data_IF_965038620540
#
_entry.id   IF_965038620540
#
_cell.length_a   1.000
_cell.length_b   1.000
_cell.length_c   1.000
_cell.angle_alpha   90.00
_cell.angle_beta   90.00
_cell.angle_gamma   90.00
#
_symmetry.space_group_name_H-M   'P 1'
#
loop_
_entity.id
_entity.type
_entity.pdbx_description
1 polymer ?
#
# COMPACT_ATOMS: atom_id res chain seq x y z
N UNK A 1 73.01 -20.11 -5.08
CA UNK A 1 72.73 -18.52 -4.63
C UNK A 1 71.00 -18.80 -4.26
N UNK A 2 70.78 -19.20 -3.51
CA UNK A 2 69.16 -19.73 -2.64
C UNK A 2 68.25 -17.52 -2.40
N UNK A 3 67.10 -17.27 -2.84
CA UNK A 3 66.52 -16.53 -2.31
C UNK A 3 65.28 -16.32 -3.39
N UNK A 4 63.97 -16.45 -2.75
CA UNK A 4 62.55 -15.74 -3.12
C UNK A 4 61.98 -15.69 -4.40
N UNK A 5 61.57 -16.47 -4.03
CA UNK A 5 60.05 -16.88 -4.86
C UNK A 5 59.13 -17.46 -4.12
N UNK A 6 58.01 -16.65 -3.75
CA UNK A 6 56.49 -16.37 -2.62
C UNK A 6 56.73 -15.86 -1.74
N UNK A 7 56.03 -14.58 -2.45
CA UNK A 7 55.46 -13.35 -1.27
C UNK A 7 55.02 -12.65 -1.68
N UNK A 8 53.93 -12.54 -3.41
CA UNK A 8 52.98 -11.65 -3.48
C UNK A 8 51.62 -12.03 -4.57
N UNK A 9 51.46 -13.16 -3.85
CA UNK A 9 49.85 -13.79 -4.53
C UNK A 9 48.71 -13.88 -3.27
N UNK A 10 49.31 -13.53 -1.89
CA UNK A 10 48.10 -13.82 -1.15
C UNK A 10 47.16 -12.38 0.04
N UNK A 11 47.94 -11.34 -0.64
CA UNK A 11 47.87 -10.21 0.29
C UNK A 11 46.03 -9.58 -0.61
N UNK A 12 45.84 -9.87 -2.20
CA UNK A 12 45.00 -9.43 -2.91
C UNK A 12 43.72 -9.74 -2.68
N UNK A 13 43.47 -11.04 -2.24
CA UNK A 13 41.83 -11.54 -1.72
C UNK A 13 40.98 -11.63 0.23
N UNK A 14 41.57 -10.38 0.82
CA UNK A 14 41.41 -9.53 1.88
C UNK A 14 40.96 -8.59 1.79
N UNK A 15 40.62 -7.80 0.71
CA UNK A 15 40.18 -6.29 0.80
C UNK A 15 38.41 -6.35 0.02
N UNK A 16 38.15 -7.66 -0.02
CA UNK A 16 36.70 -7.35 -0.94
C UNK A 16 35.57 -8.03 0.46
N UNK A 17 35.99 -8.54 1.67
CA UNK A 17 35.10 -9.71 2.34
C UNK A 17 34.84 -8.65 3.79
N UNK A 18 35.41 -7.40 3.78
CA UNK A 18 35.06 -6.79 4.87
C UNK A 18 34.07 -5.54 5.15
N UNK A 19 33.34 -5.59 5.98
CA UNK A 19 32.36 -4.56 5.73
C UNK A 19 31.24 -4.26 4.56
N UNK A 20 30.33 -5.15 4.23
CA UNK A 20 29.15 -5.51 4.14
C UNK A 20 28.47 -4.92 5.91
N UNK A 21 27.74 -4.57 6.30
CA UNK A 21 26.92 -4.27 7.50
C UNK A 21 27.22 -3.12 7.90
N UNK A 22 26.71 -1.61 7.36
CA UNK A 22 25.70 -1.07 8.44
C UNK A 22 24.67 -0.08 7.43
N UNK A 23 23.87 -0.43 7.25
CA UNK A 23 22.42 0.25 6.59
C UNK A 23 21.99 0.75 8.13
N UNK A 24 22.40 1.60 8.36
CA UNK A 24 22.20 2.86 9.71
C UNK A 24 20.61 3.26 8.77
N UNK A 25 19.72 2.78 9.47
CA UNK A 25 18.45 4.07 9.35
C UNK A 25 18.87 4.91 10.63
N UNK A 26 18.96 6.16 9.90
CA UNK A 26 19.51 7.20 9.94
C UNK A 26 18.19 8.28 11.13
N UNK A 27 17.79 7.43 12.28
CA UNK A 27 17.47 8.27 13.12
C UNK A 27 17.71 9.72 13.25
N UNK A 28 16.63 10.70 13.23
CA UNK A 28 17.66 11.92 13.94
C UNK A 28 17.41 12.63 14.91
N UNK A 29 18.66 12.46 15.81
CA UNK A 29 18.26 13.26 17.50
C UNK A 29 18.62 14.42 17.25
N UNK A 30 17.46 14.58 18.31
CA UNK A 30 17.14 16.30 18.51
C UNK A 30 17.81 16.48 20.01
N UNK A 31 18.18 18.28 19.96
CA UNK A 31 19.47 18.34 20.56
C UNK A 31 19.16 17.67 22.38
N UNK A 32 18.06 17.63 22.71
CA UNK A 32 17.76 16.92 23.82
C UNK A 32 18.48 15.46 23.90
N UNK A 33 18.27 14.96 22.90
CA UNK A 33 18.51 13.16 23.11
C UNK A 33 17.70 12.81 22.53
N UNK A 34 16.47 13.24 22.54
CA UNK A 34 15.05 12.52 21.74
C UNK A 34 15.43 12.22 20.55
N UNK A 35 14.95 10.91 19.76
CA UNK A 35 14.84 10.55 18.73
C UNK A 35 13.58 10.82 17.92
N UNK A 36 13.65 11.07 16.55
CA UNK A 36 13.26 11.17 15.21
C UNK A 36 12.88 10.60 14.48
N UNK A 37 11.74 10.24 13.52
CA UNK A 37 12.24 9.31 12.06
C UNK A 37 13.05 10.02 11.23
N UNK A 38 13.50 9.04 10.21
CA UNK A 38 14.42 9.68 9.36
C UNK A 38 14.26 10.79 8.33
N UNK A 39 12.89 11.06 8.62
CA UNK A 39 12.26 12.11 8.03
C UNK A 39 11.35 13.69 8.36
N UNK A 40 11.38 12.99 9.58
CA UNK A 40 10.94 14.04 10.71
C UNK A 40 11.73 15.58 11.18
N UNK A 41 11.36 16.47 11.56
CA UNK A 41 11.68 17.79 11.82
C UNK A 41 11.54 18.15 13.84
N UNK A 42 12.77 18.34 14.33
CA UNK A 42 12.63 17.81 15.94
C UNK A 42 12.30 19.43 15.91
N UNK A 43 10.87 19.44 16.81
CA UNK A 43 10.96 20.81 17.04
C UNK A 43 10.55 21.09 18.92
N UNK A 44 11.10 22.34 18.99
CA UNK A 44 10.86 22.67 20.04
C UNK A 44 9.08 22.84 21.24
N UNK A 45 9.40 22.22 22.53
CA UNK A 45 8.29 22.42 23.40
C UNK A 45 8.12 22.78 24.59
N UNK A 46 7.39 22.72 25.17
CA UNK A 46 7.62 22.80 26.64
C UNK A 46 8.41 22.44 27.60
N UNK A 47 8.63 20.98 27.12
CA UNK A 47 9.22 19.88 27.93
C UNK A 47 10.21 19.55 27.26
N UNK A 48 10.66 19.83 25.98
CA UNK A 48 12.15 19.37 25.28
C UNK A 48 11.47 19.12 23.57
N UNK A 49 12.08 18.39 23.25
CA UNK A 49 11.83 18.17 21.70
C UNK A 49 10.35 17.33 21.36
N UNK A 50 9.94 17.31 20.54
CA UNK A 50 8.63 15.97 19.86
C UNK A 50 9.25 16.26 17.98
N UNK A 51 8.57 15.04 17.76
CA UNK A 51 9.10 15.17 16.09
C UNK A 51 7.46 15.87 15.30
N UNK A 52 8.11 16.89 14.05
CA UNK A 52 7.06 16.96 13.26
C UNK A 52 7.27 16.29 12.25
N UNK A 53 6.25 15.27 11.79
CA UNK A 53 6.25 14.42 10.54
C UNK A 53 6.77 15.06 9.52
N UNK A 54 7.05 16.26 9.13
CA UNK A 54 7.78 16.53 7.68
C UNK A 54 8.91 16.90 7.87
N UNK A 55 9.67 17.03 6.99
CA UNK A 55 11.08 17.46 6.74
C UNK A 55 10.96 19.18 6.93
N UNK A 56 12.36 19.58 7.37
CA UNK A 56 12.38 20.65 7.38
C UNK A 56 11.12 21.62 7.58
N UNK A 57 10.67 20.91 8.99
CA UNK A 57 9.43 21.95 9.29
C UNK A 57 9.38 23.18 9.77
N UNK A 58 8.30 23.59 9.80
CA UNK A 58 7.88 25.42 10.80
C UNK A 58 7.40 25.01 12.07
N UNK A 59 8.16 25.17 13.14
CA UNK A 59 7.88 24.47 14.11
C UNK A 59 6.73 25.69 15.09
N UNK A 60 5.58 25.93 14.59
CA UNK A 60 4.81 26.62 15.25
C UNK A 60 4.86 27.26 16.98
N UNK A 61 4.37 28.82 16.97
CA UNK A 61 4.86 29.45 18.27
C UNK A 61 3.91 29.02 19.70
N UNK A 62 2.86 27.99 19.40
CA UNK A 62 1.93 27.28 19.80
C UNK A 62 2.47 26.05 20.83
N UNK A 63 4.13 25.59 20.50
CA UNK A 63 4.26 24.40 21.25
C UNK A 63 3.91 23.75 20.88
N UNK A 64 2.80 23.23 20.42
CA UNK A 64 2.23 21.67 19.76
C UNK A 64 1.98 21.14 18.54
N UNK A 65 1.93 22.43 17.74
CA UNK A 65 2.24 22.38 16.46
C UNK A 65 3.31 22.34 15.11
N UNK A 66 2.93 22.02 14.29
CA UNK A 66 4.06 22.51 12.96
C UNK A 66 3.88 22.80 11.62
N UNK A 67 4.28 22.97 10.72
CA UNK A 67 3.77 23.31 9.51
C UNK A 67 4.83 22.41 8.55
N UNK A 68 4.26 22.69 7.48
CA UNK A 68 5.45 22.20 6.36
C UNK A 68 6.17 23.37 6.09
N UNK A 69 7.66 22.86 5.48
CA UNK A 69 8.52 23.78 4.96
C UNK A 69 7.56 24.97 4.34
N UNK A 70 7.68 26.16 4.13
CA UNK A 70 7.45 27.20 3.25
C UNK A 70 5.79 27.77 3.60
N UNK A 71 5.41 26.93 4.78
CA UNK A 71 3.92 27.54 5.33
C UNK A 71 4.32 28.14 6.76
N UNK A 72 3.43 29.46 6.79
CA UNK A 72 3.08 30.56 7.87
C UNK A 72 2.28 29.67 9.06
N UNK A 73 2.79 29.80 10.24
CA UNK A 73 1.12 29.38 11.14
C UNK A 73 0.89 30.43 11.72
N UNK A 74 -0.41 30.40 11.53
CA UNK A 74 -1.63 31.23 11.88
C UNK A 74 -2.42 30.19 13.20
N UNK A 75 -1.82 31.03 14.59
CA UNK A 75 -2.52 30.31 15.64
C UNK A 75 -3.87 30.66 15.98
N UNK A 76 -4.16 31.63 15.60
CA UNK A 76 -5.92 32.24 15.41
C UNK A 76 -6.71 30.72 14.92
N UNK A 77 -6.37 30.79 13.34
CA UNK A 77 -7.12 29.62 12.68
C UNK A 77 -7.02 28.59 12.86
N UNK A 78 -5.66 28.11 13.11
CA UNK A 78 -4.81 26.72 13.57
C UNK A 78 -4.56 26.30 12.10
N UNK A 79 -4.15 27.14 11.29
CA UNK A 79 -3.72 26.49 9.81
C UNK A 79 -2.83 27.32 9.43
N UNK A 80 -1.79 26.31 8.09
CA UNK A 80 -0.44 26.72 7.89
C UNK A 80 -0.46 27.35 6.70
N UNK A 81 -0.73 28.24 6.61
CA UNK A 81 -0.90 29.16 4.94
C UNK A 81 0.40 29.87 4.72
N UNK A 82 0.21 29.62 3.03
CA UNK A 82 1.40 30.00 2.40
C UNK A 82 0.68 31.22 0.87
N UNK A 83 -0.47 30.90 0.73
CA UNK A 83 -1.07 31.93 -0.09
C UNK A 83 -2.74 31.75 0.42
N UNK A 84 -3.14 32.81 0.14
CA UNK A 84 -5.03 32.79 0.12
C UNK A 84 -5.65 31.33 -0.23
N UNK A 85 -4.97 31.21 -1.16
CA UNK A 85 -5.95 29.34 -1.36
C UNK A 85 -5.20 28.41 -1.45
N UNK A 86 -4.23 28.63 -0.57
CA UNK A 86 -3.11 27.36 0.32
C UNK A 86 -3.09 27.25 1.90
N UNK A 87 -3.97 26.82 2.30
CA UNK A 87 -4.31 27.17 3.90
C UNK A 87 -4.66 25.67 4.09
N UNK A 88 -3.85 25.04 4.89
CA UNK A 88 -4.11 23.42 5.76
C UNK A 88 -3.89 23.56 7.29
N UNK A 89 -4.45 22.51 7.90
CA UNK A 89 -4.63 22.50 8.97
C UNK A 89 -3.51 22.20 9.71
N UNK A 90 -2.94 23.35 11.19
CA UNK A 90 -1.75 22.99 11.46
C UNK A 90 -1.92 21.21 12.01
N UNK A 91 -0.62 20.28 12.02
CA UNK A 91 -0.25 19.14 12.56
C UNK A 91 0.59 19.40 14.35
N UNK A 92 -0.46 18.63 14.90
CA UNK A 92 0.30 18.08 16.40
C UNK A 92 1.88 17.35 16.00
N UNK A 93 2.49 18.01 17.20
CA UNK A 93 3.62 17.42 17.23
C UNK A 93 3.35 15.79 17.54
N UNK A 94 4.55 14.92 17.23
CA UNK A 94 4.44 13.52 17.62
C UNK A 94 5.27 13.09 18.91
N UNK A 95 5.19 12.32 20.20
CA UNK A 95 6.26 12.53 21.32
C UNK A 95 7.91 12.03 20.51
N UNK A 96 8.92 12.47 20.69
CA UNK A 96 9.95 11.48 20.78
C UNK A 96 10.37 10.51 21.22
N UNK A 97 10.99 9.33 20.96
CA UNK A 97 10.96 8.42 21.36
C UNK A 97 12.23 8.34 22.37
N UNK A 98 12.13 8.55 23.58
CA UNK A 98 13.17 8.26 24.81
C UNK A 98 14.10 7.31 24.81
N UNK A 99 15.95 7.83 24.50
CA UNK A 99 16.47 6.25 24.72
C UNK A 99 15.87 5.00 25.84
N UNK A 100 16.16 4.02 24.85
CA UNK A 100 15.85 3.17 26.25
C UNK A 100 17.22 2.93 26.58
N UNK A 101 17.21 2.96 28.37
CA UNK A 101 18.17 2.76 28.55
C UNK A 101 19.06 1.35 28.86
N UNK A 102 20.06 0.46 28.75
CA UNK A 102 20.40 -1.15 28.36
C UNK A 102 19.77 -1.33 29.76
N UNK A 103 19.20 -2.59 29.83
CA UNK A 103 19.29 -3.57 30.79
C UNK A 103 19.87 -4.85 30.43
N UNK A 104 20.82 -5.09 31.31
CA UNK A 104 21.88 -6.73 30.95
C UNK A 104 20.87 -7.56 31.34
N UNK A 105 21.15 -8.22 30.74
CA UNK A 105 20.65 -9.85 30.63
C UNK A 105 21.36 -10.27 31.89
N UNK A 106 21.14 -11.25 32.62
CA UNK A 106 21.15 -12.35 33.72
C UNK A 106 20.15 -13.01 33.91
N UNK A 107 20.28 -14.67 33.11
CA UNK A 107 19.17 -15.63 33.53
C UNK A 107 20.61 -16.73 34.67
N UNK A 108 20.57 -17.85 34.52
CA UNK A 108 18.57 -18.51 35.46
C UNK A 108 18.84 -18.45 36.80
N UNK A 109 17.84 -18.95 37.39
CA UNK A 109 16.72 -20.52 37.45
C UNK A 109 15.96 -20.08 38.63
N UNK A 110 14.41 -21.02 38.40
CA UNK A 110 13.41 -21.63 38.51
C UNK A 110 13.60 -20.79 40.25
N UNK A 111 12.17 -21.22 40.57
CA UNK A 111 10.51 -21.22 40.18
C UNK A 111 9.45 -20.65 40.69
N UNK A 112 8.29 -21.32 40.55
CA UNK A 112 6.77 -21.43 40.78
C UNK A 112 6.34 -19.98 41.46
N UNK A 113 5.40 -19.37 41.66
CA UNK A 113 4.01 -19.90 41.32
C UNK A 113 3.14 -19.00 40.59
N UNK A 114 2.25 -18.97 39.75
CA UNK A 114 0.72 -18.70 40.02
C UNK A 114 0.32 -17.43 39.82
N UNK A 115 0.11 -16.75 38.51
CA UNK A 115 -1.21 -16.31 38.51
C UNK A 115 -1.62 -15.21 37.53
N UNK A 116 -1.69 -14.98 36.36
CA UNK A 116 -2.17 -14.40 35.54
C UNK A 116 -1.90 -14.63 33.86
N UNK A 117 -3.09 -14.84 33.62
CA UNK A 117 -3.92 -14.84 31.97
C UNK A 117 -2.66 -14.27 31.03
N UNK A 118 -2.87 -15.06 29.88
CA UNK A 118 -1.96 -15.53 29.07
C UNK A 118 -1.85 -14.22 27.61
N UNK A 119 -1.14 -13.62 28.15
CA UNK A 119 -0.11 -12.38 27.29
C UNK A 119 0.39 -13.36 26.34
N UNK A 120 -1.09 -13.35 24.85
CA UNK A 120 -0.66 -13.82 23.60
C UNK A 120 -0.51 -12.56 22.58
N UNK A 121 0.90 -12.17 22.66
CA UNK A 121 1.14 -10.91 21.69
C UNK A 121 1.06 -11.97 20.26
N UNK A 122 0.09 -12.80 19.98
CA UNK A 122 0.06 -13.19 18.81
C UNK A 122 0.04 -11.84 17.67
N UNK A 123 1.04 -11.68 17.11
CA UNK A 123 1.23 -11.14 15.66
C UNK A 123 -0.02 -11.59 14.85
N UNK A 124 -1.02 -10.72 14.92
CA UNK A 124 -2.25 -10.63 14.75
C UNK A 124 -2.54 -10.22 12.63
N UNK A 125 -2.17 -11.48 12.20
CA UNK A 125 -2.19 -11.38 10.53
C UNK A 125 -3.50 -10.75 10.14
N UNK A 126 -3.36 -9.69 8.95
CA UNK A 126 -4.58 -9.30 8.72
C UNK A 126 -5.27 -10.16 7.13
N UNK A 127 -6.46 -10.72 7.70
CA UNK A 127 -7.18 -11.68 6.65
C UNK A 127 -7.77 -10.64 6.19
N UNK A 128 -7.49 -11.25 4.43
CA UNK A 128 -8.24 -10.08 3.02
C UNK A 128 -9.41 -11.51 3.33
N UNK A 129 -9.60 -12.40 2.60
CA UNK A 129 -10.65 -13.23 3.10
C UNK A 129 -10.45 -14.49 3.95
N UNK A 130 -11.18 -15.63 3.46
CA UNK A 130 -11.04 -17.40 3.36
C UNK A 130 -9.59 -17.83 3.31
N UNK A 131 -8.83 -17.58 1.92
CA UNK A 131 -7.90 -17.99 1.55
C UNK A 131 -7.11 -17.12 1.49
N UNK A 132 -7.03 -15.72 1.93
CA UNK A 132 -5.80 -15.01 1.88
C UNK A 132 -5.47 -13.60 3.03
N UNK A 133 -4.50 -13.56 3.15
CA UNK A 133 -3.97 -13.01 4.48
C UNK A 133 -2.69 -12.23 4.55
N UNK A 134 -2.43 -10.89 5.14
CA UNK A 134 -1.84 -10.19 4.89
C UNK A 134 -0.81 -10.02 6.45
N UNK A 135 0.26 -9.42 6.14
CA UNK A 135 1.41 -9.28 7.66
C UNK A 135 0.57 -7.89 8.29
N UNK A 136 1.05 -8.23 9.62
CA UNK A 136 0.00 -6.83 10.34
C UNK A 136 0.59 -5.62 10.27
N UNK A 137 -0.59 -4.45 10.12
CA UNK A 137 0.01 -3.41 9.66
C UNK A 137 -0.63 -2.97 7.91
N UNK A 138 -0.67 -4.34 7.11
CA UNK A 138 -0.92 -4.09 5.78
C UNK A 138 -2.47 -3.93 5.41
N UNK A 139 -2.81 -3.01 4.50
CA UNK A 139 -4.08 -3.39 3.93
C UNK A 139 -4.31 -3.77 2.88
N UNK A 140 -5.41 -4.65 3.05
CA UNK A 140 -5.87 -5.74 1.95
C UNK A 140 -6.39 -5.26 0.66
N UNK A 141 -5.52 -4.79 -0.82
CA UNK A 141 -6.36 -4.32 -1.57
C UNK A 141 -6.35 -5.64 -2.74
N UNK A 142 -7.84 -5.43 -3.37
CA UNK A 142 -8.34 -6.30 -4.42
C UNK A 142 -7.37 -5.80 -5.83
N UNK A 143 -7.27 -6.81 -6.57
CA UNK A 143 -7.19 -6.34 -7.94
C UNK A 143 -7.95 -6.78 -8.84
N UNK A 144 -8.41 -5.84 -9.57
CA UNK A 144 -9.18 -6.18 -11.10
C UNK A 144 -9.80 -7.52 -11.64
N UNK A 145 -8.48 -8.28 -11.07
CA UNK A 145 -8.54 -9.58 -11.55
C UNK A 145 -8.87 -10.82 -10.46
N UNK A 146 -9.23 -10.30 -9.93
CA UNK A 146 -9.92 -10.88 -8.40
C UNK A 146 -8.92 -11.60 -7.26
N UNK A 147 -7.39 -11.37 -7.58
CA UNK A 147 -6.84 -12.02 -6.55
C UNK A 147 -6.00 -10.54 -5.62
N UNK A 148 -5.80 -10.90 -4.19
CA UNK A 148 -5.47 -10.06 -3.05
C UNK A 148 -4.50 -9.59 -3.50
N UNK A 149 -3.71 -8.13 -3.06
CA UNK A 149 -2.15 -7.70 -2.72
C UNK A 149 -2.44 -7.19 -0.91
N UNK A 150 -1.60 -7.28 -0.78
CA UNK A 150 -1.12 -6.31 0.88
C UNK A 150 -0.35 -5.04 0.03
N UNK A 151 -0.81 -3.66 0.67
CA UNK A 151 -0.62 -2.85 0.73
C UNK A 151 0.20 -2.42 1.77
N UNK A 152 1.75 -1.97 1.99
CA UNK A 152 2.08 -1.78 3.02
C UNK A 152 2.26 -0.09 3.66
N UNK A 153 0.72 0.12 3.72
CA UNK A 153 0.51 1.25 4.12
C UNK A 153 -0.80 0.75 5.36
N UNK A 154 -0.53 1.16 6.76
CA UNK A 154 -1.32 1.17 7.54
C UNK A 154 -2.89 2.01 7.49
N UNK A 155 -4.24 1.49 6.89
CA UNK A 155 -5.18 2.00 6.04
C UNK A 155 -4.76 2.84 4.79
N UNK A 156 -4.00 2.33 3.92
CA UNK A 156 -3.68 2.40 2.61
C UNK A 156 -4.74 2.31 1.93
N UNK A 157 -4.57 3.80 0.51
CA UNK A 157 -5.86 3.72 -0.33
C UNK A 157 -5.47 2.82 -1.46
N UNK A 158 -6.15 1.55 -1.59
CA UNK A 158 -5.87 1.10 -2.66
C UNK A 158 -6.33 1.76 -4.09
N UNK A 159 -5.43 1.60 -5.16
CA UNK A 159 -5.25 2.29 -6.42
C UNK A 159 -6.34 1.01 -7.21
N UNK A 160 -6.79 1.95 -8.32
CA UNK A 160 -8.14 0.91 -8.81
C UNK A 160 -7.03 0.12 -9.64
N UNK A 161 -5.88 0.43 -10.34
CA UNK A 161 -5.57 -1.04 -10.98
C UNK A 161 -4.60 -1.79 -9.71
N UNK A 162 -5.05 -2.15 -8.39
CA UNK A 162 -5.01 -2.68 -7.80
C UNK A 162 -3.76 -3.17 -7.21
N UNK A 163 -2.41 -3.08 -8.23
CA UNK A 163 -0.95 -3.48 -7.61
C UNK A 163 -0.79 -2.10 -7.15
N UNK A 164 -0.94 -0.63 -7.01
CA UNK A 164 -0.47 0.13 -6.25
C UNK A 164 -1.59 0.73 -4.92
N UNK A 165 -0.72 1.28 -4.37
CA UNK A 165 -1.24 1.73 -3.28
C UNK A 165 -0.81 3.52 -2.75
N UNK A 166 -1.45 3.78 -2.20
CA UNK A 166 -1.14 4.90 -1.56
C UNK A 166 -1.43 5.09 -0.26
N UNK A 167 -0.52 5.95 0.70
CA UNK A 167 -0.67 6.25 2.34
C UNK A 167 -2.21 7.20 2.52
N UNK A 168 -2.78 6.55 3.88
CA UNK A 168 -3.82 7.44 4.07
C UNK A 168 -4.07 8.74 4.23
N UNK A 169 -5.35 8.93 3.09
CA UNK A 169 -5.80 10.52 3.03
C UNK A 169 -4.72 10.90 1.47
N UNK A 170 -4.20 10.38 0.92
CA UNK A 170 -3.89 10.44 -0.24
C UNK A 170 -4.57 9.90 -1.66
N UNK A 171 -4.77 10.05 -2.92
CA UNK A 171 -5.69 9.35 -4.21
C UNK A 171 -4.19 9.23 -4.73
N UNK A 172 -4.56 7.76 -5.77
CA UNK A 172 -3.63 7.33 -6.59
C UNK A 172 -4.12 8.40 -8.12
N UNK A 173 -3.22 8.99 -8.63
CA UNK A 173 -3.29 10.06 -9.82
C UNK A 173 -4.10 8.61 -11.06
N UNK A 174 -3.83 9.14 -12.26
CA UNK A 174 -4.87 8.68 -13.52
C UNK A 174 -3.72 7.62 -13.43
N UNK A 175 -2.30 7.80 -13.59
CA UNK A 175 -1.20 6.23 -13.66
C UNK A 175 -0.95 6.03 -13.35
N UNK A 176 -1.62 6.20 -11.36
CA UNK A 176 -1.29 4.69 -10.04
C UNK A 176 0.22 5.31 -10.03
N UNK A 177 1.02 5.86 -10.58
CA UNK A 177 2.24 5.76 -10.06
C UNK A 177 2.82 6.97 -8.87
N UNK A 178 1.81 7.86 -9.11
CA UNK A 178 1.85 8.81 -8.33
C UNK A 178 0.88 9.16 -7.11
N UNK A 179 0.98 9.51 -5.96
CA UNK A 179 -0.14 9.58 -4.64
C UNK A 179 -0.50 11.02 -4.75
N UNK A 180 -1.10 11.69 -4.86
CA UNK A 180 -1.99 12.92 -5.17
C UNK A 180 -3.29 13.28 -3.74
N UNK A 181 -3.39 14.45 -3.27
CA UNK A 181 -4.28 14.67 -2.51
C UNK A 181 -5.15 15.86 -3.18
N UNK A 182 -6.48 15.00 -3.59
CA UNK A 182 -7.54 16.10 -4.14
C UNK A 182 -8.31 16.88 -3.32
N UNK A 183 -7.67 18.31 -3.80
CA UNK A 183 -8.06 19.64 -3.58
C UNK A 183 -6.78 20.21 -3.19
N UNK A 184 -5.45 20.60 -3.21
CA UNK A 184 -4.04 20.97 -3.47
C UNK A 184 -3.57 21.00 -4.51
N UNK A 185 -4.09 22.15 -5.57
CA UNK A 185 -2.75 22.20 -6.83
C UNK A 185 -1.85 22.86 -6.31
N UNK A 186 -0.88 21.64 -6.35
CA UNK A 186 1.06 21.96 -6.50
C UNK A 186 1.80 23.46 -5.59
N UNK A 187 2.52 23.10 -4.55
CA UNK A 187 3.39 22.56 -4.45
C UNK A 187 3.52 21.32 -3.89
N UNK A 188 3.40 19.87 -4.22
CA UNK A 188 4.14 18.58 -3.15
C UNK A 188 4.52 18.04 -3.91
N UNK A 189 5.63 17.51 -3.59
CA UNK A 189 6.81 16.43 -4.55
C UNK A 189 5.85 15.16 -4.44
N UNK A 190 5.13 14.55 -5.55
CA UNK A 190 4.28 13.65 -5.65
C UNK A 190 5.57 12.22 -5.14
N UNK A 191 4.40 11.45 -4.46
CA UNK A 191 5.22 10.43 -3.81
C UNK A 191 4.55 9.00 -4.83
N UNK A 192 6.17 8.11 -5.14
CA UNK A 192 5.72 7.33 -5.75
C UNK A 192 4.78 6.09 -5.10
N UNK A 193 4.07 5.38 -5.94
CA UNK A 193 3.09 4.45 -4.93
C UNK A 193 3.85 3.51 -4.82
N UNK A 194 3.35 2.75 -3.88
CA UNK A 194 3.84 1.51 -3.50
C UNK A 194 3.14 0.29 -4.48
N UNK A 195 4.43 -0.51 -4.70
CA UNK A 195 3.62 -1.79 -5.45
C UNK A 195 3.20 -2.33 -3.83
N UNK A 196 2.01 -3.00 -4.10
CA UNK A 196 1.81 -3.66 -3.24
C UNK A 196 2.20 -5.70 -3.44
N UNK A 197 2.11 -6.12 -2.31
CA UNK A 197 2.65 -7.47 -2.18
C UNK A 197 1.74 -8.71 -2.55
N UNK A 198 1.63 -9.69 -3.40
CA UNK A 198 0.58 -10.73 -3.16
C UNK A 198 0.40 -11.15 -1.66
N UNK A 199 -1.06 -11.45 -1.85
CA UNK A 199 -1.35 -12.09 -0.34
C UNK A 199 -1.07 -13.10 -0.09
N UNK A 200 -0.44 -13.74 1.25
CA UNK A 200 -0.08 -15.12 1.57
C UNK A 200 -1.37 -16.00 1.48
N UNK A 201 -1.37 -17.51 0.98
CA UNK A 201 -2.08 -18.49 1.35
C UNK A 201 -2.27 -18.65 2.91
N UNK A 202 -3.49 -18.84 3.00
CA UNK A 202 -4.19 -19.22 4.95
C UNK A 202 -3.51 -21.06 4.47
N UNK A 203 -2.59 -21.48 5.13
CA UNK A 203 -2.14 -22.61 5.66
C UNK A 203 -2.87 -23.15 6.26
N UNK A 204 -4.18 -23.84 6.26
CA UNK A 204 -4.45 -24.87 7.17
C UNK A 204 -3.93 -26.17 7.09
N UNK A 205 -2.85 -26.48 8.47
CA UNK A 205 -2.42 -27.78 8.93
C UNK A 205 -3.71 -28.48 8.98
N UNK A 206 -4.30 -29.71 8.10
CA UNK A 206 -4.76 -30.90 8.26
C UNK A 206 -5.90 -31.42 8.43
N UNK A 207 -7.00 -31.20 7.67
CA UNK A 207 -7.33 -32.33 7.45
C UNK A 207 -7.55 -32.60 5.83
N UNK A 208 -7.23 -34.25 5.87
CA UNK A 208 -6.78 -35.12 4.29
C UNK A 208 -8.12 -35.99 3.85
N UNK A 209 -8.41 -35.47 3.38
CA UNK A 209 -9.27 -35.95 1.96
C UNK A 209 -9.72 -35.25 0.65
N UNK A 210 -8.12 -35.71 -0.01
CA UNK A 210 -8.73 -35.45 -1.47
C UNK A 210 -9.32 -35.05 -2.57
N UNK A 211 -8.81 -33.88 -3.08
CA UNK A 211 -8.65 -33.49 -4.52
C UNK A 211 -7.35 -33.18 -4.72
N UNK A 212 -6.72 -33.86 -5.73
CA UNK A 212 -5.40 -33.38 -6.01
C UNK A 212 -5.19 -32.48 -6.88
N UNK A 213 -5.60 -31.14 -6.94
CA UNK A 213 -5.14 -30.40 -7.75
C UNK A 213 -3.84 -29.15 -7.32
N UNK A 214 -2.85 -29.62 -8.65
CA UNK A 214 -1.48 -29.35 -8.37
C UNK A 214 -1.45 -27.53 -8.57
N UNK A 215 -0.62 -27.09 -7.47
CA UNK A 215 -0.42 -25.40 -7.41
C UNK A 215 0.25 -25.50 -8.87
N UNK A 216 -0.52 -24.39 -9.78
CA UNK A 216 0.18 -23.96 -10.52
C UNK A 216 1.19 -22.60 -10.34
N UNK A 217 2.59 -23.21 -10.24
CA UNK A 217 3.99 -22.94 -10.00
C UNK A 217 3.93 -21.89 -11.44
N UNK A 218 4.65 -20.38 -11.54
CA UNK A 218 4.93 -19.60 -12.26
C UNK A 218 5.80 -20.82 -13.58
N UNK A 219 5.21 -20.94 -14.59
CA UNK A 219 6.19 -21.31 -15.49
C UNK A 219 7.18 -20.46 -15.78
N UNK A 220 8.77 -20.54 -15.83
CA UNK A 220 9.68 -20.53 -16.32
C UNK A 220 9.49 -20.50 -17.88
N UNK A 221 10.12 -18.67 -18.25
CA UNK A 221 9.77 -17.74 -19.87
C UNK A 221 10.33 -20.03 -20.83
N UNK A 222 9.17 -20.04 -21.69
CA UNK A 222 9.74 -20.78 -22.79
C UNK A 222 9.35 -20.02 -23.88
N UNK A 223 10.52 -19.97 -24.60
CA UNK A 223 10.53 -19.50 -26.21
C UNK A 223 9.34 -19.76 -27.20
N UNK A 224 8.64 -19.10 -27.99
CA UNK A 224 8.16 -19.46 -29.21
C UNK A 224 6.44 -19.80 -28.08
N UNK A 225 5.48 -18.84 -28.28
CA UNK A 225 4.24 -18.39 -28.29
C UNK A 225 3.94 -16.85 -28.01
N UNK A 226 2.88 -16.28 -29.16
CA UNK A 226 2.44 -15.34 -28.76
C UNK A 226 1.67 -14.76 -27.96
N UNK A 227 2.08 -13.24 -27.40
CA UNK A 227 1.15 -12.81 -26.36
C UNK A 227 -0.27 -12.99 -25.98
N UNK A 228 -1.08 -13.77 -25.70
CA UNK A 228 -2.50 -13.71 -25.35
C UNK A 228 -2.75 -13.06 -24.30
N UNK A 229 -3.32 -11.92 -23.65
CA UNK A 229 -4.01 -11.39 -22.73
C UNK A 229 -4.62 -12.01 -21.68
N UNK A 230 -4.56 -12.05 -20.55
CA UNK A 230 -4.90 -12.26 -19.27
C UNK A 230 -6.67 -11.80 -19.60
N UNK A 231 -7.85 -13.01 -19.29
CA UNK A 231 -8.72 -12.91 -19.37
C UNK A 231 -9.59 -12.63 -17.19
N UNK A 232 -10.93 -12.01 -17.29
CA UNK A 232 -10.84 -11.44 -16.28
C UNK A 232 -12.03 -12.29 -15.48
N UNK A 233 -11.93 -13.06 -14.64
CA UNK A 233 -13.17 -14.15 -14.50
C UNK A 233 -14.07 -13.40 -13.34
N UNK A 234 -15.21 -13.58 -13.55
CA UNK A 234 -16.41 -13.35 -12.95
C UNK A 234 -16.72 -13.91 -12.26
N UNK A 235 -16.58 -15.32 -11.88
CA UNK A 235 -17.06 -16.37 -11.37
C UNK A 235 -16.59 -17.59 -12.09
N UNK A 236 -16.86 -19.25 -11.61
CA UNK A 236 -16.08 -20.16 -11.43
C UNK A 236 -16.29 -20.73 -13.29
N UNK A 237 -17.03 -20.08 -13.63
CA UNK A 237 -18.03 -20.47 -14.84
C UNK A 237 -17.88 -19.45 -16.26
N UNK A 238 -17.57 -18.49 -15.73
CA UNK A 238 -17.95 -16.97 -16.49
C UNK A 238 -16.89 -15.98 -16.44
N UNK A 239 -16.09 -15.57 -17.95
CA UNK A 239 -14.89 -14.99 -17.81
C UNK A 239 -15.57 -13.96 -18.62
N UNK A 240 -14.63 -12.61 -18.87
CA UNK A 240 -14.67 -12.07 -19.64
C UNK A 240 -12.90 -11.23 -20.08
N UNK A 241 -12.62 -10.86 -21.23
CA UNK A 241 -11.43 -10.42 -21.87
C UNK A 241 -10.69 -9.60 -21.00
N UNK A 242 -9.47 -9.48 -21.70
CA UNK A 242 -8.28 -8.50 -20.62
C UNK A 242 -9.05 -7.31 -20.75
N UNK A 243 -8.95 -5.87 -19.65
CA UNK A 243 -9.62 -4.78 -19.59
C UNK A 243 -11.05 -4.15 -19.65
N UNK A 244 -11.58 -5.35 -19.66
CA UNK A 244 -12.94 -5.06 -19.37
C UNK A 244 -13.77 -5.35 -17.98
N UNK A 245 -14.71 -5.15 -17.34
CA UNK A 245 -15.37 -5.09 -15.76
C UNK A 245 -16.59 -6.12 -16.25
N UNK A 246 -16.62 -7.49 -14.75
CA UNK A 246 -17.71 -7.96 -14.92
C UNK A 246 -19.21 -7.35 -14.19
N UNK A 247 -19.94 -7.17 -15.07
CA UNK A 247 -21.26 -7.12 -14.21
C UNK A 247 -22.60 -7.97 -13.67
N UNK A 248 -22.74 -7.69 -12.61
CA UNK A 248 -23.93 -8.91 -12.34
C UNK A 248 -25.54 -7.76 -12.39
N UNK A 249 -26.42 -8.57 -13.28
CA UNK A 249 -27.51 -8.05 -13.15
C UNK A 249 -28.52 -8.30 -11.96
N UNK A 250 -29.58 -8.03 -11.53
CA UNK A 250 -30.58 -8.29 -10.66
C UNK A 250 -30.97 -9.44 -10.29
N UNK A 251 -30.63 -10.55 -11.96
CA UNK A 251 -30.87 -12.25 -11.85
C UNK A 251 -30.20 -12.65 -11.66
N UNK A 252 -28.65 -12.50 -11.41
CA UNK A 252 -27.37 -12.96 -10.73
C UNK A 252 -27.06 -12.85 -12.38
N UNK A 253 -27.11 -13.03 -13.67
CA UNK A 253 -26.81 -13.31 -14.81
C UNK A 253 -25.39 -12.04 -15.07
N UNK A 254 -24.37 -12.54 -15.28
CA UNK A 254 -23.23 -11.58 -15.72
C UNK A 254 -22.78 -11.84 -17.00
N UNK A 255 -22.41 -10.07 -17.35
CA UNK A 255 -22.17 -9.40 -18.39
C UNK A 255 -20.98 -8.76 -18.60
N UNK A 256 -19.98 -8.32 -19.69
CA UNK A 256 -19.02 -7.62 -19.86
C UNK A 256 -19.53 -6.26 -20.23
N UNK A 257 -18.94 -5.44 -19.47
CA UNK A 257 -18.69 -4.07 -19.74
C UNK A 257 -17.30 -3.75 -20.39
N UNK A 258 -17.04 -3.49 -21.38
CA UNK A 258 -16.12 -3.08 -22.25
C UNK A 258 -15.19 -1.88 -21.60
N UNK A 259 -15.47 -0.84 -20.62
CA UNK A 259 -14.67 -0.48 -19.55
C UNK A 259 -14.02 -0.98 -18.88
N UNK A 260 -12.58 -0.53 -18.25
CA UNK A 260 -12.00 -0.78 -17.08
C UNK A 260 -12.44 -0.42 -15.91
N UNK A 261 -12.90 -0.86 -14.96
CA UNK A 261 -13.75 -0.28 -14.02
C UNK A 261 -15.20 0.15 -14.12
N UNK A 262 -15.72 -0.10 -15.18
CA UNK A 262 -16.81 0.19 -15.13
C UNK A 262 -18.00 0.23 -14.48
N UNK A 263 -19.04 0.92 -14.08
CA UNK A 263 -19.87 1.57 -13.61
C UNK A 263 -21.31 0.41 -13.99
N UNK A 264 -21.55 -0.50 -13.22
CA UNK A 264 -22.83 -1.18 -13.92
C UNK A 264 -24.09 -0.37 -13.91
N UNK A 265 -25.13 -0.15 -15.24
CA UNK A 265 -26.42 0.24 -14.43
C UNK A 265 -27.16 -0.62 -14.28
N UNK A 266 -28.51 -0.44 -13.45
CA UNK A 266 -29.35 -1.19 -12.86
C UNK A 266 -30.23 -2.15 -14.25
N UNK A 267 -29.81 -1.21 -15.39
CA UNK A 267 -30.66 -2.08 -16.69
C UNK A 267 -30.09 -3.52 -17.27
N UNK A 268 -29.24 -3.79 -16.60
CA UNK A 268 -28.18 -5.07 -17.03
C UNK A 268 -27.56 -4.76 -18.33
N UNK A 269 -27.98 -4.15 -19.38
CA UNK A 269 -27.49 -3.93 -20.49
C UNK A 269 -26.29 -2.77 -20.98
N UNK A 270 -26.46 -1.58 -20.02
CA UNK A 270 -25.42 -0.53 -20.30
C UNK A 270 -24.59 -0.52 -19.64
N UNK A 271 -23.86 -0.02 -18.96
CA UNK A 271 -22.36 0.37 -18.15
C UNK A 271 -21.51 2.01 -18.65
N UNK A 272 -21.51 2.80 -17.80
CA UNK A 272 -20.83 3.64 -17.92
C UNK A 272 -18.68 3.49 -17.60
N UNK A 273 -18.09 4.63 -18.25
CA UNK A 273 -16.54 4.63 -17.92
C UNK A 273 -16.42 4.99 -15.82
N UNK A 274 -15.61 4.37 -15.66
CA UNK A 274 -15.35 5.11 -14.66
C UNK A 274 -15.65 6.57 -13.95
N UNK A 275 -15.81 6.69 -13.19
CA UNK A 275 -16.33 8.17 -12.26
C UNK A 275 -17.37 8.79 -13.15
N UNK A 276 -18.00 8.05 -14.19
CA UNK A 276 -19.42 8.39 -14.26
C UNK A 276 -20.67 7.70 -13.93
N UNK A 277 -21.76 8.11 -13.85
CA UNK A 277 -23.19 7.79 -13.00
C UNK A 277 -24.29 7.23 -14.36
N UNK A 278 -24.56 6.19 -14.02
CA UNK A 278 -25.90 5.89 -15.33
C UNK A 278 -26.78 7.15 -14.51
N UNK A 279 -27.31 7.64 -15.89
CA UNK A 279 -28.61 8.52 -15.90
C UNK A 279 -29.89 7.08 -15.08
N UNK A 280 -31.04 7.84 -14.78
CA UNK A 280 -32.11 7.40 -14.68
C UNK A 280 -32.40 6.21 -15.78
N UNK A 281 -32.03 6.16 -16.80
CA UNK A 281 -33.30 5.08 -17.99
C UNK A 281 -31.76 4.68 -18.36
N UNK A 282 -30.13 4.90 -17.87
CA UNK A 282 -29.41 4.36 -18.45
C UNK A 282 -29.00 4.08 -19.88
N UNK A 283 -29.61 5.22 -20.09
CA UNK A 283 -28.83 5.27 -21.59
C UNK A 283 -27.66 6.41 -21.73
N UNK A 284 -27.42 6.93 -20.89
CA UNK A 284 -26.16 8.20 -20.78
C UNK A 284 -25.50 8.16 -19.73
N UNK A 285 -24.34 8.48 -19.24
CA UNK A 285 -23.40 8.67 -18.22
C UNK A 285 -23.54 10.08 -17.67
N UNK A 286 -23.56 10.40 -16.69
CA UNK A 286 -23.32 11.46 -15.94
C UNK A 286 -21.72 12.43 -15.24
N UNK A 287 -21.87 13.02 -15.34
CA UNK A 287 -20.36 14.04 -14.63
C UNK A 287 -20.76 15.35 -15.00
N UNK A 288 -21.71 15.81 -13.89
CA UNK A 288 -21.83 17.55 -13.68
C UNK A 288 -23.11 17.84 -14.76
N UNK A 289 -22.36 18.41 -15.66
CA UNK A 289 -23.56 18.84 -16.90
C UNK A 289 -23.03 18.17 -18.00
N UNK A 290 -22.19 17.14 -18.12
CA UNK A 290 -21.76 15.82 -19.27
C UNK A 290 -22.71 15.42 -19.65
N UNK A 291 -23.10 14.45 -20.63
CA UNK A 291 -23.96 13.99 -21.02
C UNK A 291 -23.50 12.81 -22.10
N UNK A 292 -23.06 12.01 -22.22
CA UNK A 292 -22.50 10.97 -22.64
C UNK A 292 -23.14 9.42 -22.87
N UNK A 293 -23.49 8.90 -23.71
CA UNK A 293 -23.90 7.77 -24.39
C UNK A 293 -23.68 6.56 -23.28
N UNK A 294 -24.47 5.60 -23.06
CA UNK A 294 -23.58 4.43 -22.71
C UNK A 294 -22.96 3.59 -23.03
N UNK A 295 -22.14 2.95 -22.43
CA UNK A 295 -21.36 1.57 -23.05
C UNK A 295 -22.73 0.48 -23.67
N UNK A 296 -22.67 -0.44 -24.40
CA UNK A 296 -23.17 -1.65 -24.32
C UNK A 296 -22.58 -2.75 -23.35
N UNK A 297 -23.10 -3.89 -22.85
CA UNK A 297 -22.27 -4.45 -22.31
C UNK A 297 -22.02 -5.92 -22.80
N UNK A 298 -21.74 -6.69 -22.71
CA UNK A 298 -21.59 -8.17 -23.71
C UNK A 298 -21.59 -9.33 -22.91
N UNK A 299 -22.14 -10.62 -23.37
CA UNK A 299 -22.69 -11.60 -22.88
C UNK A 299 -20.85 -12.22 -21.91
N UNK A 300 -20.71 -12.32 -20.99
CA UNK A 300 -19.80 -13.29 -20.22
C UNK A 300 -19.16 -14.67 -21.11
N UNK A 301 -18.66 -15.14 -21.45
CA UNK A 301 -17.83 -15.74 -22.18
C UNK A 301 -17.67 -17.38 -21.21
N UNK A 302 -18.24 -18.79 -21.69
CA UNK A 302 -17.99 -19.88 -20.78
C UNK A 302 -16.93 -20.03 -20.87
N UNK A 303 -16.10 -20.40 -20.05
CA UNK A 303 -14.91 -21.55 -19.63
C UNK A 303 -15.06 -22.67 -20.38
N UNK A 304 -15.99 -23.44 -20.39
CA UNK A 304 -16.32 -24.14 -21.59
C UNK A 304 -15.73 -24.27 -22.46
N UNK A 305 -16.16 -22.75 -22.85
CA UNK A 305 -15.18 -22.77 -24.79
C UNK A 305 -14.20 -21.85 -25.05
N UNK A 306 -13.53 -23.00 -24.09
CA UNK A 306 -11.78 -22.40 -23.73
C UNK A 306 -11.26 -23.87 -24.57
N UNK A 307 -12.15 -24.73 -24.62
CA UNK A 307 -11.79 -26.15 -25.03
C UNK A 307 -12.20 -26.21 -26.39
#
# INVERSE_FOLDING_TARGET
>A
MMTHSHRMLRTSLWLLVGVFVWGFASCITCPDGNHCSDHATCCMTEHGYSCCPYPNAVCCADLAHCCPSGFGCNLVTQMCEKAPWMRIPMVKKEAAEKPSTPVRPVSPIQELQNNAVPEQTKSSDVYCDSYYQCPNGYTCCRHPTGAWFCCGFYLGRCCLDGYHCCPYGYDCDLTYTQCVRRGLSYPFSPRESLTSIPASPISTSEDKSIIQETPMTALTETKDASPEAGVIRCNDKLYCSAGTTCCKDTKGIWSCCPFPLGICCKDGKHCCEYGLKCSSTSLSCVRGYAHIPSGPREHAKSTKDML
#
